data_IF_998392972333
#
_entry.id   IF_998392972333
#
_cell.length_a   1.000
_cell.length_b   1.000
_cell.length_c   1.000
_cell.angle_alpha   90.00
_cell.angle_beta   90.00
_cell.angle_gamma   90.00
#
_symmetry.space_group_name_H-M   'P 1'
#
loop_
_entity.id
_entity.type
_entity.pdbx_description
1 polymer ?
#
# COMPACT_ATOMS: atom_id res chain seq x y z
N UNK A 1 0.10 11.60 12.67
CA UNK A 1 -0.63 10.72 12.69
C UNK A 1 -0.09 9.98 14.30
N UNK A 2 -1.25 9.18 14.46
CA UNK A 2 -1.39 8.73 15.56
C UNK A 2 -0.35 6.85 15.36
N UNK A 3 0.47 7.29 15.36
CA UNK A 3 1.79 5.82 15.12
C UNK A 3 1.19 4.70 14.37
N UNK A 4 0.30 5.09 13.65
CA UNK A 4 0.00 3.78 12.75
C UNK A 4 1.02 3.37 11.51
N UNK A 5 2.17 3.82 10.98
CA UNK A 5 3.29 3.63 10.09
C UNK A 5 4.42 3.04 10.80
N UNK A 6 4.61 3.39 12.26
CA UNK A 6 5.02 2.94 13.49
C UNK A 6 4.67 1.67 13.66
N UNK A 7 3.41 1.08 14.17
CA UNK A 7 2.80 0.02 14.60
C UNK A 7 2.73 -1.19 13.52
N UNK A 8 2.71 -0.67 12.30
CA UNK A 8 2.90 -1.40 10.78
C UNK A 8 4.58 -1.79 10.69
N UNK A 9 5.48 -1.01 11.47
CA UNK A 9 7.08 -1.46 11.15
C UNK A 9 7.07 -2.53 12.46
N UNK A 10 6.75 -2.25 13.43
CA UNK A 10 6.55 -3.59 14.79
C UNK A 10 6.23 -4.41 14.54
N UNK A 11 4.97 -4.47 13.91
CA UNK A 11 4.51 -5.52 13.63
C UNK A 11 5.07 -6.24 12.32
N UNK A 12 5.51 -6.20 11.52
CA UNK A 12 6.38 -6.32 10.08
C UNK A 12 7.56 -6.92 11.40
N UNK A 13 8.64 -5.95 11.73
CA UNK A 13 9.79 -6.30 12.04
C UNK A 13 9.36 -7.92 13.15
N UNK A 14 8.13 -8.10 14.06
CA UNK A 14 7.82 -9.49 14.74
C UNK A 14 7.76 -10.30 13.68
N UNK A 15 6.92 -10.32 12.63
CA UNK A 15 6.70 -11.33 11.97
C UNK A 15 7.80 -11.93 10.97
N UNK A 16 8.68 -11.00 10.71
CA UNK A 16 10.26 -11.34 10.35
C UNK A 16 10.97 -12.26 11.19
N UNK A 17 10.93 -11.70 12.49
CA UNK A 17 11.80 -12.02 13.37
C UNK A 17 11.20 -13.85 13.64
N UNK A 18 9.96 -13.99 13.91
CA UNK A 18 9.25 -15.49 13.86
C UNK A 18 9.48 -16.14 12.93
N UNK A 19 9.74 -15.42 11.47
CA UNK A 19 9.53 -15.87 10.49
C UNK A 19 7.67 -16.50 10.22
N UNK A 20 6.99 -16.00 10.43
CA UNK A 20 5.77 -15.83 10.21
C UNK A 20 5.43 -15.79 8.91
N UNK A 21 4.94 -16.97 8.38
CA UNK A 21 4.13 -16.93 6.54
C UNK A 21 3.28 -15.77 6.54
N UNK A 22 2.84 -15.01 7.18
CA UNK A 22 1.71 -13.75 7.00
C UNK A 22 3.19 -12.32 7.37
N UNK A 23 4.48 -12.66 7.39
CA UNK A 23 5.08 -11.57 7.10
C UNK A 23 4.98 -10.80 6.11
N UNK A 24 4.95 -9.13 6.29
CA UNK A 24 5.01 -8.39 5.34
C UNK A 24 6.03 -7.73 4.81
N UNK A 25 6.18 -6.74 3.56
CA UNK A 25 7.33 -5.52 3.64
C UNK A 25 6.04 -4.28 3.93
N UNK A 26 7.14 -3.05 4.43
CA UNK A 26 6.34 -1.77 4.69
C UNK A 26 6.85 -1.26 3.05
N UNK A 27 5.68 -0.81 2.77
CA UNK A 27 6.09 0.25 1.01
C UNK A 27 5.30 1.77 1.72
N UNK A 28 6.22 2.97 1.58
CA UNK A 28 5.45 4.43 1.66
C UNK A 28 5.51 4.24 0.25
N UNK A 29 4.39 5.44 -0.03
CA UNK A 29 3.94 5.91 -1.11
C UNK A 29 5.13 7.34 -1.58
N UNK A 30 5.83 7.57 -0.83
CA UNK A 30 7.13 8.02 -1.59
C UNK A 30 8.34 7.64 -2.23
N UNK A 31 8.19 6.01 -1.93
CA UNK A 31 8.86 4.99 -1.85
C UNK A 31 8.67 4.83 -3.37
N UNK A 32 7.27 4.06 -3.56
CA UNK A 32 6.31 3.96 -4.45
C UNK A 32 6.57 4.96 -5.89
N UNK A 33 6.63 6.12 -5.56
CA UNK A 33 6.37 6.95 -6.23
C UNK A 33 7.98 7.33 -7.07
N UNK A 34 8.82 7.54 -6.33
CA UNK A 34 10.31 7.44 -6.72
C UNK A 34 10.52 6.50 -7.36
N UNK A 35 9.88 4.96 -7.31
CA UNK A 35 10.27 4.39 -8.28
C UNK A 35 9.46 3.99 -9.38
N UNK A 36 8.50 4.87 -9.57
CA UNK A 36 7.53 5.41 -10.48
C UNK A 36 8.30 5.97 -11.43
N UNK A 37 8.70 7.39 -10.98
CA UNK A 37 9.52 8.42 -11.79
C UNK A 37 10.90 7.44 -12.37
N UNK A 38 11.55 6.94 -12.02
CA UNK A 38 13.17 6.18 -12.59
C UNK A 38 12.67 5.08 -13.54
N UNK A 39 11.23 4.15 -13.42
CA UNK A 39 11.25 2.97 -14.27
C UNK A 39 10.08 3.06 -14.79
N UNK A 40 9.34 4.17 -14.78
CA UNK A 40 7.82 4.42 -15.75
C UNK A 40 6.64 3.65 -15.12
N UNK A 41 6.70 2.24 -14.23
CA UNK A 41 5.77 1.49 -13.94
C UNK A 41 6.09 1.31 -12.45
N UNK A 42 5.47 0.46 -11.87
CA UNK A 42 5.56 -0.31 -10.54
C UNK A 42 5.64 -1.76 -10.43
N UNK A 43 5.85 -2.40 -11.77
CA UNK A 43 6.23 -3.68 -11.61
C UNK A 43 6.52 -4.22 -10.42
N UNK A 44 7.56 -3.71 -9.91
CA UNK A 44 8.22 -3.97 -8.40
C UNK A 44 7.73 -4.38 -7.34
N UNK A 45 6.12 -4.10 -7.23
CA UNK A 45 5.62 -4.04 -5.65
C UNK A 45 4.00 -4.56 -6.76
N UNK A 46 3.91 -4.79 -7.92
CA UNK A 46 2.70 -5.69 -8.28
C UNK A 46 2.87 -7.06 -8.71
N UNK A 47 4.01 -7.26 -8.59
CA UNK A 47 4.24 -8.79 -9.56
C UNK A 47 4.54 -8.50 -10.82
N UNK A 48 4.63 -8.09 -11.63
CA UNK A 48 4.96 -8.51 -13.28
C UNK A 48 5.76 -9.11 -13.38
N UNK A 49 5.94 -10.15 -14.48
CA UNK A 49 6.56 -10.81 -15.08
C UNK A 49 8.18 -10.09 -15.35
N UNK A 50 8.44 -9.35 -15.87
CA UNK A 50 9.67 -8.52 -15.91
C UNK A 50 10.15 -8.80 -14.40
N UNK A 51 9.98 -8.14 -13.54
CA UNK A 51 10.24 -8.17 -11.92
C UNK A 51 10.44 -9.26 -11.62
N UNK A 52 9.78 -10.69 -12.15
CA UNK A 52 10.06 -11.37 -10.64
C UNK A 52 11.47 -12.09 -10.44
N UNK A 53 12.24 -11.76 -10.93
CA UNK A 53 13.33 -12.12 -10.21
C UNK A 53 13.48 -11.70 -9.00
N UNK A 54 13.22 -10.40 -8.84
CA UNK A 54 13.01 -9.72 -7.46
C UNK A 54 12.39 -10.74 -6.22
N UNK A 55 11.51 -11.50 -6.49
CA UNK A 55 10.56 -12.16 -5.62
C UNK A 55 10.36 -13.73 -6.00
N UNK A 56 11.50 -14.53 -6.87
CA UNK A 56 11.31 -15.60 -6.91
C UNK A 56 10.32 -16.27 -7.76
N UNK A 57 9.90 -14.90 -8.47
CA UNK A 57 8.37 -15.23 -9.50
C UNK A 57 7.28 -15.49 -7.95
N UNK A 58 7.29 -14.97 -7.09
CA UNK A 58 6.37 -15.07 -5.82
C UNK A 58 5.97 -13.73 -5.25
N UNK A 59 4.87 -13.37 -5.29
CA UNK A 59 5.06 -11.96 -4.82
C UNK A 59 4.68 -12.16 -3.66
N UNK A 60 5.29 -11.04 -2.56
CA UNK A 60 5.40 -10.65 -1.09
C UNK A 60 3.81 -10.34 -0.85
N UNK A 61 3.63 -10.46 0.54
CA UNK A 61 2.33 -9.33 1.18
C UNK A 61 3.31 -8.25 1.43
N UNK A 62 2.15 -7.32 1.45
CA UNK A 62 2.73 -5.61 1.59
C UNK A 62 1.85 -4.97 2.50
N UNK A 63 2.37 -3.61 2.79
CA UNK A 63 1.81 -2.67 3.72
C UNK A 63 1.99 -1.74 2.90
N UNK A 64 1.12 -0.71 2.19
CA UNK A 64 1.22 0.29 1.69
C UNK A 64 0.93 1.77 3.27
N UNK A 65 1.64 2.55 3.12
CA UNK A 65 1.59 3.16 4.60
C UNK A 65 1.58 4.92 3.72
N UNK A 66 0.27 5.25 4.60
CA UNK A 66 0.40 6.75 4.62
C UNK A 66 -0.56 7.16 3.38
N UNK A 67 -1.84 6.47 2.61
CA UNK A 67 -2.41 6.61 1.77
C UNK A 67 -3.42 8.01 2.74
N UNK A 68 -3.04 9.31 1.14
CA UNK A 68 -3.87 10.15 1.28
C UNK A 68 -3.07 11.38 2.22
N UNK A 69 -1.62 11.24 2.27
CA UNK A 69 -0.79 12.08 2.61
C UNK A 69 -0.61 13.03 1.45
N UNK A 70 -0.99 14.73 1.86
CA UNK A 70 -0.84 15.47 0.87
C UNK A 70 0.87 15.48 0.43
N UNK A 71 1.34 14.90 -0.60
CA UNK A 71 3.06 15.15 -1.02
C UNK A 71 2.25 15.67 -1.84
N UNK A 72 3.63 16.86 -2.57
CA UNK A 72 3.45 17.82 -3.36
C UNK A 72 3.21 16.87 -4.92
N UNK A 73 2.14 16.81 -5.65
CA UNK A 73 1.82 16.02 -6.33
C UNK A 73 2.39 16.28 -7.52
N UNK A 74 2.58 17.61 -7.82
CA UNK A 74 2.79 17.61 -9.38
C UNK A 74 4.92 17.41 -9.54
N UNK A 75 5.04 16.47 -9.50
CA UNK A 75 6.17 16.17 -9.67
C UNK A 75 6.43 15.32 -11.36
N UNK A 76 6.98 16.23 -12.31
CA UNK A 76 6.58 15.54 -13.36
C UNK A 76 5.36 15.23 -13.90
N UNK A 77 4.20 15.90 -13.80
CA UNK A 77 2.99 15.33 -14.80
C UNK A 77 2.63 14.34 -13.74
N UNK A 78 3.26 13.64 -13.12
CA UNK A 78 2.80 12.42 -12.27
C UNK A 78 1.51 12.65 -11.25
N UNK A 79 0.34 11.83 -11.63
CA UNK A 79 -0.92 11.74 -10.28
C UNK A 79 -0.89 10.72 -9.35
N UNK A 80 -0.46 11.01 -8.42
CA UNK A 80 -0.26 10.01 -7.46
C UNK A 80 -1.31 9.17 -7.30
N UNK A 81 -2.72 10.04 -7.20
CA UNK A 81 -3.80 9.28 -7.19
C UNK A 81 -3.67 8.05 -7.83
N UNK A 82 -3.45 8.26 -9.51
CA UNK A 82 -3.59 7.25 -10.52
C UNK A 82 -2.58 6.01 -10.01
N UNK A 83 -1.31 6.38 -9.90
CA UNK A 83 -0.20 4.93 -9.30
C UNK A 83 -0.84 4.40 -8.18
N UNK A 84 -1.68 4.70 -7.17
CA UNK A 84 -2.10 4.17 -5.97
C UNK A 84 -3.71 3.72 -6.41
N UNK A 85 -4.08 3.97 -7.42
CA UNK A 85 -4.85 2.99 -7.86
C UNK A 85 -4.82 1.74 -9.03
N UNK A 86 -3.49 2.26 -9.83
CA UNK A 86 -2.64 1.29 -10.49
C UNK A 86 -2.50 0.11 -9.24
N UNK A 87 -1.33 0.44 -8.03
CA UNK A 87 -1.24 -0.48 -7.56
C UNK A 87 -2.44 -1.46 -6.80
N UNK A 88 -3.27 -0.56 -6.41
CA UNK A 88 -4.48 -1.63 -5.42
C UNK A 88 -5.26 -2.11 -6.88
N UNK A 89 -5.35 -2.00 -7.60
CA UNK A 89 -6.24 -2.97 -8.88
C UNK A 89 -5.11 -3.93 -8.53
N UNK A 90 -3.89 -4.22 -9.53
CA UNK A 90 -2.84 -5.31 -9.25
C UNK A 90 -2.81 -5.72 -8.21
N UNK A 91 -2.60 -5.23 -6.63
CA UNK A 91 -2.73 -6.05 -5.86
C UNK A 91 -4.32 -6.95 -5.18
N UNK A 92 -4.98 -6.74 -6.03
CA UNK A 92 -6.61 -7.34 -5.59
C UNK A 92 -6.48 -8.51 -6.35
N UNK A 93 -5.85 -8.50 -7.80
CA UNK A 93 -5.50 -9.47 -8.59
C UNK A 93 -4.57 -10.47 -7.79
N UNK A 94 -3.01 -9.86 -7.11
CA UNK A 94 -2.80 -10.83 -6.77
C UNK A 94 -3.18 -11.91 -5.34
N UNK A 95 -3.81 -10.93 -4.62
CA UNK A 95 -4.90 -12.05 -3.82
C UNK A 95 -5.50 -12.67 -4.34
N UNK A 96 -5.99 -12.27 -5.26
CA UNK A 96 -6.80 -13.65 -6.04
C UNK A 96 -6.38 -14.73 -6.43
N UNK A 97 -4.78 -14.66 -6.97
CA UNK A 97 -4.58 -15.10 -7.93
C UNK A 97 -3.33 -16.38 -6.84
N UNK A 98 -2.88 -15.55 -5.86
CA UNK A 98 -2.02 -15.74 -5.29
C UNK A 98 -1.99 -15.63 -3.67
N UNK A 99 -2.96 -15.50 -3.17
CA UNK A 99 -3.29 -15.00 -1.84
C UNK A 99 -2.47 -14.50 -0.82
N UNK A 100 -1.66 -13.37 -1.42
CA UNK A 100 -0.89 -12.55 -0.89
C UNK A 100 -1.66 -11.34 -0.63
N UNK A 101 -1.35 -10.59 0.93
CA UNK A 101 -2.39 -9.60 1.38
C UNK A 101 -1.47 -8.21 1.55
N UNK A 102 -2.42 -7.72 1.24
CA UNK A 102 -2.14 -6.06 1.18
C UNK A 102 -2.84 -5.37 2.65
N UNK A 103 -1.75 -4.53 2.98
CA UNK A 103 -2.44 -3.98 4.27
C UNK A 103 -2.29 -2.36 3.35
N UNK A 104 -3.04 -1.94 4.27
CA UNK A 104 -3.05 -0.20 3.87
C UNK A 104 -2.75 0.51 5.52
N UNK A 105 -2.34 1.27 5.65
CA UNK A 105 -2.63 2.82 6.32
C UNK A 105 -2.85 3.93 5.56
N UNK A 106 -4.02 4.93 6.38
CA UNK A 106 -4.06 5.92 5.62
C UNK A 106 -4.61 6.78 7.08
N UNK A 107 -4.44 8.67 6.53
CA UNK A 107 -5.39 9.48 7.79
C UNK A 107 -6.71 9.65 7.28
N UNK A 108 -7.29 9.19 6.07
CA UNK A 108 -8.96 9.30 5.25
C UNK A 108 -9.73 8.51 6.42
N UNK A 109 -10.58 9.12 6.88
CA UNK A 109 -11.72 8.15 7.42
C UNK A 109 -12.48 7.46 5.88
N UNK A 110 -13.03 6.54 6.28
CA UNK A 110 -13.45 5.57 5.18
C UNK A 110 -14.40 6.26 4.03
N UNK A 111 -15.45 7.76 4.33
CA UNK A 111 -16.05 8.00 3.66
C UNK A 111 -15.41 8.97 2.86
N UNK A 112 -13.93 9.69 3.31
CA UNK A 112 -13.23 10.73 2.58
C UNK A 112 -12.20 9.80 1.66
N UNK A 113 -11.82 8.34 1.70
CA UNK A 113 -11.33 6.97 1.11
C UNK A 113 -12.37 7.00 -0.18
N UNK A 114 -13.73 7.07 0.32
CA UNK A 114 -14.19 6.47 -0.65
C UNK A 114 -14.67 7.81 -2.03
N UNK A 115 -14.61 9.15 -1.19
CA UNK A 115 -14.63 9.98 -1.86
C UNK A 115 -13.76 10.48 -3.33
N UNK A 116 -12.56 9.85 -2.40
CA UNK A 116 -10.90 9.89 -3.90
C UNK A 116 -10.93 8.92 -4.65
N UNK A 117 -11.25 7.95 -4.18
CA UNK A 117 -10.79 6.62 -5.20
C UNK A 117 -12.47 6.07 -5.83
N UNK A 118 -12.05 5.58 -6.81
CA UNK A 118 -13.01 4.84 -7.99
C UNK A 118 -14.09 3.82 -7.25
N UNK A 119 -15.39 3.87 -7.75
CA UNK A 119 -16.08 3.64 -6.87
C UNK A 119 -15.76 1.89 -7.09
N UNK A 120 -15.31 0.99 -8.24
CA UNK A 120 -14.53 -0.09 -8.69
C UNK A 120 -13.73 -0.42 -7.60
N UNK A 121 -12.63 0.44 -7.55
CA UNK A 121 -11.79 0.01 -6.74
C UNK A 121 -12.26 -0.35 -4.71
N UNK A 122 -13.28 0.82 -4.35
CA UNK A 122 -13.98 0.92 -3.05
C UNK A 122 -14.73 -0.30 -3.16
N UNK A 123 -14.90 -0.88 -3.69
CA UNK A 123 -16.17 -2.13 -3.78
C UNK A 123 -15.22 -3.60 -3.66
N UNK A 124 -13.93 -3.59 -4.23
CA UNK A 124 -12.81 -4.50 -3.59
C UNK A 124 -12.59 -4.12 -2.03
N UNK A 125 -12.83 -3.22 -1.68
CA UNK A 125 -12.32 -3.11 -0.14
C UNK A 125 -13.17 -3.71 0.83
N UNK A 126 -14.68 -3.68 0.51
CA UNK A 126 -15.19 -4.59 1.54
C UNK A 126 -15.54 -5.59 2.61
N UNK A 127 -14.10 -5.94 1.80
CA UNK A 127 -14.02 -7.15 2.68
C UNK A 127 -12.29 -7.02 3.75
N UNK A 128 -12.17 -5.66 3.59
CA UNK A 128 -11.12 -5.42 4.34
C UNK A 128 -11.41 -5.62 6.00
N UNK A 129 -10.71 -5.38 7.09
CA UNK A 129 -10.81 -5.44 8.22
C UNK A 129 -10.46 -4.10 8.35
N UNK A 130 -11.43 -2.97 8.80
CA UNK A 130 -10.90 -1.56 8.91
C UNK A 130 -10.54 -1.52 10.64
N UNK A 131 -9.45 -0.86 10.50
CA UNK A 131 -9.44 -0.46 12.53
C UNK A 131 -9.57 0.51 12.38
N UNK A 132 -10.14 1.21 13.23
CA UNK A 132 -9.88 2.73 13.97
C UNK A 132 -8.54 2.98 15.04
N UNK A 133 -7.91 3.56 14.45
CA UNK A 133 -7.17 4.32 15.61
C UNK A 133 -7.21 5.44 16.10
N UNK A 134 -8.06 5.24 17.24
CA UNK A 134 -8.61 7.03 17.83
C UNK A 134 -7.39 7.49 18.83
N UNK A 135 -7.30 8.95 18.30
CA UNK A 135 -6.35 9.45 18.69
C UNK A 135 -6.12 10.81 18.26
N UNK A 136 -5.37 12.01 18.81
CA UNK A 136 -5.32 13.37 18.20
C UNK A 136 -3.55 12.60 17.67
N UNK A 137 -3.44 13.38 16.25
CA UNK A 137 -1.68 13.60 16.09
C UNK A 137 -1.17 14.19 16.88
N UNK A 138 -0.07 13.18 16.77
CA UNK A 138 1.00 14.19 17.72
C UNK A 138 2.17 14.49 17.54
N UNK A 139 1.88 15.20 15.89
CA UNK A 139 2.46 15.70 15.07
C UNK A 139 2.30 17.18 15.96
N UNK A 140 2.78 18.37 16.06
CA UNK A 140 2.70 20.11 16.38
C UNK A 140 2.83 20.28 15.31
#
# INVERSE_FOLDING_TARGET
GCGKTMMMQIFSDYLKITDNPNKFHNLSITQMVNYYKIHSNIDRYTYNEADAKYFNGNPFNICLNDIGIDIQQKSFGTNIDDIVNEFLFARYEIFQNNFKRTHLTSNLSTKDFKEKYEERLVDRFKNYNVVNLPGKSRRK
#
